data_IF_934247300252
#
_entry.id   IF_934247300252
#
_cell.length_a   1.000
_cell.length_b   1.000
_cell.length_c   1.000
_cell.angle_alpha   90.00
_cell.angle_beta   90.00
_cell.angle_gamma   90.00
#
_symmetry.space_group_name_H-M   'P 1'
#
loop_
_entity.id
_entity.type
_entity.pdbx_description
1 polymer ?
#
# COMPACT_ATOMS: atom_id res chain seq x y z
N UNK A 1 23.01 -41.92 -4.57
CA UNK A 1 22.18 -41.90 -3.15
C UNK A 1 23.46 -41.17 -2.27
N UNK A 2 22.93 -40.08 -1.09
CA UNK A 2 23.73 -40.30 -0.02
C UNK A 2 23.24 -40.61 1.07
N UNK A 3 23.75 -41.26 2.47
CA UNK A 3 23.50 -41.12 3.79
C UNK A 3 24.51 -40.71 4.88
N UNK A 4 23.65 -40.27 5.89
CA UNK A 4 25.11 -39.52 7.16
C UNK A 4 24.96 -40.76 8.26
N UNK A 5 26.41 -41.28 8.55
CA UNK A 5 26.31 -42.38 9.59
C UNK A 5 27.12 -41.45 10.63
N UNK A 6 26.33 -41.18 11.99
CA UNK A 6 26.49 -41.08 13.19
C UNK A 6 27.52 -42.01 13.63
N UNK A 7 29.05 -41.86 14.08
CA UNK A 7 29.55 -42.68 14.64
C UNK A 7 29.82 -42.20 16.05
N UNK A 8 31.00 -42.76 16.97
CA UNK A 8 31.44 -42.31 18.39
C UNK A 8 31.99 -40.82 17.94
N UNK A 9 32.70 -40.28 17.01
CA UNK A 9 33.49 -39.45 16.99
C UNK A 9 33.46 -38.45 15.58
N UNK A 10 32.18 -38.51 15.13
CA UNK A 10 31.18 -37.87 14.41
C UNK A 10 30.38 -38.00 13.62
N UNK A 11 30.58 -37.91 11.90
CA UNK A 11 29.40 -38.13 10.83
C UNK A 11 30.18 -38.59 9.75
N UNK A 12 29.89 -39.52 9.21
CA UNK A 12 30.45 -39.80 7.90
C UNK A 12 29.84 -39.73 6.65
N UNK A 13 29.72 -39.33 5.72
CA UNK A 13 29.17 -39.10 4.51
C UNK A 13 29.48 -40.32 3.60
N UNK A 14 28.46 -41.65 3.54
CA UNK A 14 28.04 -42.32 2.61
C UNK A 14 27.40 -42.23 1.31
N UNK A 15 28.42 -42.17 0.24
CA UNK A 15 28.06 -42.49 -0.82
C UNK A 15 27.59 -43.28 -1.97
N UNK A 16 26.41 -43.47 -2.42
CA UNK A 16 26.72 -44.32 -3.69
C UNK A 16 25.92 -43.61 -5.05
N UNK A 17 26.01 -43.87 -6.34
CA UNK A 17 25.99 -43.46 -7.30
C UNK A 17 24.46 -44.27 -7.73
N UNK A 18 23.70 -43.86 -8.37
CA UNK A 18 22.59 -44.58 -9.07
C UNK A 18 22.38 -45.99 -9.64
N UNK A 19 21.61 -47.16 -9.58
CA UNK A 19 21.18 -47.88 -10.05
C UNK A 19 22.09 -48.18 -11.87
N UNK A 20 23.23 -49.11 -11.81
CA UNK A 20 23.91 -49.23 -13.33
C UNK A 20 25.04 -47.78 -13.50
N UNK A 21 25.24 -46.84 -12.51
CA UNK A 21 26.13 -45.74 -12.31
C UNK A 21 27.89 -46.65 -11.94
N UNK A 22 28.74 -46.53 -12.40
CA UNK A 22 30.04 -47.32 -12.31
C UNK A 22 30.48 -46.10 -10.81
N UNK A 23 30.77 -46.19 -10.06
CA UNK A 23 31.32 -45.04 -9.22
C UNK A 23 33.19 -44.62 -9.60
N UNK A 24 33.54 -45.59 -10.20
CA UNK A 24 35.21 -45.43 -10.38
C UNK A 24 35.91 -44.18 -10.49
N UNK A 25 34.85 -43.27 -11.23
CA UNK A 25 34.88 -42.12 -11.30
C UNK A 25 35.60 -41.24 -10.39
N UNK A 26 35.41 -41.37 -9.17
CA UNK A 26 35.40 -40.80 -7.86
C UNK A 26 36.74 -41.03 -7.19
N UNK A 27 37.29 -42.31 -7.55
CA UNK A 27 38.57 -42.55 -7.23
C UNK A 27 39.49 -42.17 -8.61
N UNK A 28 39.23 -42.31 -9.70
CA UNK A 28 40.33 -41.71 -10.34
C UNK A 28 40.40 -40.28 -10.40
N UNK A 29 38.88 -39.41 -9.62
CA UNK A 29 39.32 -37.77 -9.54
C UNK A 29 40.27 -38.00 -8.26
N UNK A 30 39.72 -38.26 -7.51
CA UNK A 30 40.63 -38.28 -6.18
C UNK A 30 42.37 -38.59 -6.29
N UNK A 31 42.56 -39.95 -7.10
CA UNK A 31 43.71 -40.17 -7.55
C UNK A 31 44.31 -39.01 -8.24
N UNK A 32 44.00 -38.48 -9.17
CA UNK A 32 44.37 -37.74 -9.92
C UNK A 32 44.51 -36.09 -9.77
N UNK A 33 43.37 -35.42 -9.19
CA UNK A 33 43.35 -34.37 -9.09
C UNK A 33 42.84 -33.64 -7.45
N UNK A 34 43.00 -35.46 -6.56
CA UNK A 34 43.19 -35.05 -4.59
C UNK A 34 41.70 -34.37 -4.68
N UNK A 35 40.76 -34.61 -5.15
CA UNK A 35 39.32 -33.74 -4.99
C UNK A 35 38.48 -34.93 -6.03
N UNK A 36 37.16 -34.60 -5.19
CA UNK A 36 35.75 -35.20 -5.76
C UNK A 36 34.81 -34.58 -5.71
N UNK A 37 33.79 -34.28 -5.78
CA UNK A 37 32.58 -33.68 -5.70
C UNK A 37 31.67 -34.36 -6.35
N UNK A 38 30.88 -34.66 -5.07
CA UNK A 38 29.69 -35.61 -4.57
C UNK A 38 28.64 -35.19 -4.28
N UNK A 39 26.92 -36.08 -4.16
CA UNK A 39 26.26 -35.31 -4.40
C UNK A 39 25.72 -33.89 -5.08
N UNK A 40 26.69 -33.40 -5.83
CA UNK A 40 26.89 -31.78 -6.27
C UNK A 40 27.46 -30.65 -5.03
N UNK A 41 27.65 -31.09 -3.90
CA UNK A 41 27.57 -30.44 -3.07
C UNK A 41 28.72 -30.69 -2.24
N UNK A 42 29.36 -31.84 -2.12
CA UNK A 42 30.66 -32.13 -0.91
C UNK A 42 31.54 -32.11 -1.62
N UNK A 43 32.18 -31.66 -1.99
CA UNK A 43 33.37 -31.33 -2.04
C UNK A 43 34.90 -31.93 -0.93
N UNK A 44 35.16 -33.44 -1.20
CA UNK A 44 35.98 -34.22 -0.15
C UNK A 44 37.24 -34.34 -1.17
N UNK A 45 38.39 -34.70 -0.39
CA UNK A 45 39.57 -34.96 -0.65
C UNK A 45 40.22 -36.68 -0.75
N UNK A 46 41.48 -37.31 -0.69
CA UNK A 46 41.81 -38.43 -0.27
C UNK A 46 41.58 -38.61 1.31
N UNK A 47 42.34 -37.35 1.62
CA UNK A 47 42.40 -37.59 3.09
C UNK A 47 41.00 -37.36 4.30
N UNK A 48 39.74 -37.53 3.28
CA UNK A 48 38.95 -37.76 4.02
C UNK A 48 37.98 -39.28 3.80
N UNK A 49 38.64 -40.10 2.97
CA UNK A 49 38.34 -41.31 2.60
C UNK A 49 38.42 -42.31 3.64
N UNK A 50 37.53 -42.73 4.44
CA UNK A 50 37.50 -43.87 5.38
C UNK A 50 37.82 -45.41 4.24
N UNK A 51 37.71 -45.95 3.33
CA UNK A 51 37.51 -46.84 2.81
C UNK A 51 38.13 -46.77 1.23
N UNK A 52 39.79 -46.76 1.07
CA UNK A 52 39.73 -46.80 -0.32
C UNK A 52 39.55 -48.30 -0.93
N UNK A 53 39.14 -47.95 -2.14
CA UNK A 53 38.71 -49.05 -3.02
C UNK A 53 39.94 -50.15 -3.22
N UNK A 54 39.70 -51.75 -2.83
CA UNK A 54 40.81 -52.69 -3.61
C UNK A 54 41.23 -52.65 -5.14
N UNK A 55 42.19 -53.54 -5.31
CA UNK A 55 42.48 -53.66 -6.48
C UNK A 55 41.70 -54.59 -7.43
N UNK A 56 40.67 -54.95 -6.84
CA UNK A 56 39.46 -55.78 -7.38
C UNK A 56 38.73 -55.79 -7.24
N UNK A 57 38.17 -53.87 -6.88
CA UNK A 57 36.81 -53.46 -6.70
C UNK A 57 35.80 -53.67 -7.79
N UNK A 58 34.82 -54.01 -7.29
CA UNK A 58 33.28 -53.69 -7.90
C UNK A 58 32.91 -52.25 -7.36
N UNK A 59 33.15 -51.41 -8.78
CA UNK A 59 32.43 -49.99 -8.66
C UNK A 59 31.06 -49.98 -8.60
N UNK A 60 30.71 -51.22 -9.25
CA UNK A 60 29.04 -50.79 -9.47
C UNK A 60 28.13 -51.03 -8.14
N UNK A 61 28.80 -51.58 -6.80
CA UNK A 61 28.08 -51.58 -5.80
C UNK A 61 28.88 -51.07 -4.63
N UNK A 62 30.00 -50.13 -4.79
CA UNK A 62 30.91 -49.77 -4.24
C UNK A 62 30.19 -48.38 -3.45
N UNK A 63 30.22 -48.52 -2.02
CA UNK A 63 29.99 -47.06 -1.28
C UNK A 63 30.97 -46.64 -0.60
N UNK A 64 31.23 -45.38 -1.02
CA UNK A 64 32.23 -44.90 -0.61
C UNK A 64 32.03 -43.81 0.70
N UNK A 65 32.74 -44.19 2.14
CA UNK A 65 32.65 -43.10 3.12
C UNK A 65 33.63 -41.95 3.05
N UNK A 66 33.31 -41.13 3.27
CA UNK A 66 34.14 -39.91 3.72
C UNK A 66 33.62 -39.41 4.92
N UNK A 67 35.15 -39.23 5.97
CA UNK A 67 34.75 -38.04 7.13
C UNK A 67 34.13 -36.34 6.61
N UNK A 68 32.93 -36.45 7.00
CA UNK A 68 31.86 -35.26 6.90
C UNK A 68 32.52 -34.19 8.32
N UNK A 69 32.45 -34.42 9.30
CA UNK A 69 32.86 -33.32 10.38
C UNK A 69 32.86 -34.13 11.56
N UNK A 70 33.69 -33.65 12.70
CA UNK A 70 33.89 -34.00 13.95
C UNK A 70 32.62 -33.82 15.02
N UNK A 71 32.94 -34.42 16.12
CA UNK A 71 32.21 -33.88 17.46
C UNK A 71 32.83 -32.84 18.27
N UNK A 72 32.04 -31.27 17.96
CA UNK A 72 33.02 -30.50 19.04
C UNK A 72 31.85 -29.54 19.79
N UNK A 73 31.69 -30.53 21.18
CA UNK A 73 31.04 -30.36 21.98
C UNK A 73 29.55 -30.58 21.83
N UNK A 74 28.32 -29.86 21.71
CA UNK A 74 26.75 -30.07 21.23
C UNK A 74 26.55 -29.69 19.65
N UNK A 75 27.96 -30.02 19.15
CA UNK A 75 28.08 -29.60 17.13
C UNK A 75 28.36 -30.61 16.86
N UNK A 76 28.17 -30.56 15.60
CA UNK A 76 29.15 -31.68 14.51
C UNK A 76 29.36 -30.38 13.56
N UNK A 77 30.86 -30.54 14.09
CA UNK A 77 31.86 -29.41 13.14
C UNK A 77 32.28 -29.99 11.73
N UNK A 78 31.53 -29.73 10.69
CA UNK A 78 31.70 -29.50 8.85
C UNK A 78 32.95 -28.35 8.64
N UNK A 79 34.31 -29.35 8.16
CA UNK A 79 35.04 -28.44 7.57
C UNK A 79 34.68 -27.01 6.34
N UNK A 80 34.58 -26.48 6.10
CA UNK A 80 34.17 -25.20 5.40
C UNK A 80 34.22 -25.81 3.84
N UNK A 81 35.54 -26.50 3.37
CA UNK A 81 36.02 -26.91 2.38
C UNK A 81 35.31 -28.02 1.10
N UNK A 82 34.66 -28.92 2.59
CA UNK A 82 33.46 -30.23 1.80
C UNK A 82 32.52 -29.34 1.63
N UNK A 83 31.82 -28.05 2.04
CA UNK A 83 30.71 -27.59 1.93
C UNK A 83 30.81 -26.14 0.53
N UNK A 84 31.85 -26.52 -0.01
CA UNK A 84 31.91 -25.04 -0.88
C UNK A 84 32.20 -23.77 -0.09
N UNK A 85 32.30 -23.59 1.05
CA UNK A 85 32.41 -22.69 2.43
C UNK A 85 33.48 -22.20 2.42
N UNK A 86 33.99 -20.83 2.96
CA UNK A 86 35.05 -20.36 3.10
C UNK A 86 34.85 -19.95 4.50
N UNK A 87 33.35 -20.49 5.10
CA UNK A 87 32.95 -20.55 7.01
C UNK A 87 33.13 -22.26 7.26
N UNK A 88 33.38 -22.60 8.16
CA UNK A 88 33.51 -23.86 8.79
C UNK A 88 31.66 -23.69 9.44
N UNK A 89 30.91 -25.31 9.56
CA UNK A 89 29.69 -25.59 9.63
C UNK A 89 29.35 -26.07 10.86
N UNK A 90 28.85 -25.69 11.81
CA UNK A 90 28.03 -26.25 13.16
C UNK A 90 27.08 -26.48 13.20
N UNK A 91 26.47 -27.72 12.99
CA UNK A 91 25.29 -28.02 12.87
C UNK A 91 24.93 -28.94 14.58
N UNK A 92 24.06 -28.36 15.42
CA UNK A 92 23.84 -29.29 16.42
C UNK A 92 22.98 -30.38 16.48
N UNK A 93 23.99 -31.11 17.24
CA UNK A 93 23.88 -32.95 17.10
C UNK A 93 22.32 -33.11 17.22
N UNK A 94 21.24 -32.50 17.61
CA UNK A 94 19.82 -32.86 17.86
C UNK A 94 19.36 -32.90 16.24
N UNK A 95 20.16 -32.13 15.82
CA UNK A 95 19.36 -31.89 14.17
C UNK A 95 19.72 -33.44 13.17
N UNK A 96 18.79 -33.99 12.50
CA UNK A 96 19.21 -35.10 11.78
C UNK A 96 19.67 -34.77 10.44
N UNK A 97 21.06 -34.81 10.56
CA UNK A 97 21.16 -34.61 9.04
C UNK A 97 20.45 -35.13 7.78
N UNK A 98 20.23 -34.47 6.45
CA UNK A 98 19.79 -34.90 5.22
C UNK A 98 20.31 -34.17 4.09
N UNK A 99 19.93 -34.85 2.86
CA UNK A 99 20.95 -34.30 2.02
C UNK A 99 20.33 -32.45 1.48
N UNK A 100 18.94 -32.33 1.62
CA UNK A 100 18.39 -30.88 2.05
C UNK A 100 18.39 -29.73 3.03
N UNK A 101 19.04 -30.35 4.04
CA UNK A 101 19.59 -29.10 4.44
C UNK A 101 20.81 -28.40 3.92
N UNK A 102 21.73 -29.22 2.87
CA UNK A 102 22.89 -29.23 2.21
C UNK A 102 22.69 -28.59 1.10
N UNK A 103 22.04 -29.11 0.31
CA UNK A 103 21.71 -28.85 -1.23
C UNK A 103 20.16 -28.40 -1.80
N UNK A 104 19.85 -27.31 -2.41
CA UNK A 104 18.72 -27.26 -2.61
C UNK A 104 17.63 -27.16 -4.11
N UNK A 105 17.00 -26.77 -4.69
CA UNK A 105 17.23 -27.44 -6.29
C UNK A 105 17.97 -26.95 -6.97
N UNK A 106 18.08 -27.25 -8.23
CA UNK A 106 19.33 -27.57 -8.82
C UNK A 106 20.49 -27.24 -8.53
N UNK A 107 20.87 -28.27 -7.62
CA UNK A 107 22.20 -28.62 -7.50
C UNK A 107 22.89 -27.90 -6.66
N UNK A 108 21.86 -26.51 -6.07
CA UNK A 108 22.91 -25.00 -5.55
C UNK A 108 23.21 -25.60 -4.07
N UNK A 109 24.49 -25.44 -3.69
CA UNK A 109 25.16 -25.82 -2.10
C UNK A 109 24.46 -24.66 -1.36
N UNK A 110 23.86 -24.87 -0.50
CA UNK A 110 23.09 -23.95 0.51
C UNK A 110 24.17 -22.78 1.57
N UNK A 111 25.26 -23.91 2.00
CA UNK A 111 25.97 -22.97 2.86
C UNK A 111 27.28 -22.32 1.96
N UNK A 112 27.71 -22.85 0.50
CA UNK A 112 28.19 -22.17 -0.20
C UNK A 112 27.61 -20.40 -0.95
N UNK A 113 26.45 -21.21 -1.14
CA UNK A 113 25.34 -19.82 -0.72
C UNK A 113 25.38 -18.79 0.17
N UNK A 114 25.36 -19.09 1.12
CA UNK A 114 25.16 -18.52 2.56
C UNK A 114 26.85 -17.33 2.58
N UNK A 115 27.65 -18.29 2.78
CA UNK A 115 29.28 -17.75 2.62
C UNK A 115 29.05 -17.18 1.66
N UNK A 116 28.91 -16.97 0.36
CA UNK A 116 29.06 -15.70 -0.89
C UNK A 116 28.75 -14.43 -0.14
N UNK A 117 27.52 -14.89 0.57
CA UNK A 117 26.66 -13.44 1.27
C UNK A 117 27.47 -13.26 2.61
N UNK A 118 28.25 -14.19 3.35
CA UNK A 118 28.82 -13.54 4.66
C UNK A 118 29.87 -12.94 4.26
N UNK A 119 30.44 -11.54 5.35
CA UNK A 119 31.78 -11.33 4.43
C UNK A 119 33.12 -11.78 4.94
N UNK A 120 32.74 -12.47 6.93
CA UNK A 120 33.46 -13.00 7.52
C UNK A 120 33.91 -14.66 6.94
N UNK A 121 35.39 -15.19 7.88
CA UNK A 121 35.40 -16.51 7.68
C UNK A 121 34.62 -17.23 9.37
N UNK A 122 34.17 -16.42 9.86
CA UNK A 122 33.47 -16.96 11.20
C UNK A 122 32.61 -18.37 10.80
N UNK A 123 32.42 -19.35 11.98
CA UNK A 123 32.10 -20.96 11.53
C UNK A 123 30.04 -20.34 11.70
N UNK A 124 29.53 -20.81 10.91
CA UNK A 124 27.86 -20.84 10.70
C UNK A 124 27.53 -21.85 11.68
N UNK A 125 26.93 -21.34 12.60
CA UNK A 125 26.19 -21.81 13.92
C UNK A 125 24.88 -21.87 13.18
N UNK A 126 24.62 -23.65 13.13
CA UNK A 126 22.73 -24.14 12.99
C UNK A 126 22.48 -24.86 14.48
N UNK A 127 21.10 -24.52 14.74
CA UNK A 127 20.55 -24.93 15.81
C UNK A 127 21.89 -24.62 17.88
N UNK A 128 21.07 -25.46 18.39
CA UNK A 128 21.66 -25.21 19.70
C UNK A 128 21.31 -24.76 20.60
N UNK A 129 21.87 -24.25 21.11
CA UNK A 129 21.75 -22.84 22.67
C UNK A 129 22.77 -21.53 22.51
N UNK A 130 23.72 -21.67 21.38
CA UNK A 130 25.05 -20.65 21.16
C UNK A 130 23.89 -19.48 20.40
N UNK A 131 24.55 -18.60 21.50
CA UNK A 131 23.89 -16.97 21.25
C UNK A 131 24.31 -16.84 20.15
N UNK A 132 25.25 -16.78 19.05
CA UNK A 132 25.46 -16.70 17.56
C UNK A 132 24.60 -17.56 17.03
N UNK A 133 24.23 -18.56 17.00
CA UNK A 133 23.43 -19.36 16.32
C UNK A 133 22.43 -19.27 15.61
N UNK A 134 22.02 -19.78 14.53
CA UNK A 134 20.56 -19.31 13.38
C UNK A 134 19.91 -20.42 14.15
N UNK A 135 18.62 -20.15 14.69
CA UNK A 135 17.86 -21.35 15.61
C UNK A 135 17.36 -22.23 14.21
N UNK A 136 16.66 -23.44 14.40
CA UNK A 136 16.87 -24.51 13.93
C UNK A 136 15.30 -24.45 13.36
N UNK A 137 14.42 -23.53 13.63
CA UNK A 137 13.47 -22.68 13.23
C UNK A 137 13.27 -21.87 11.76
N UNK A 138 14.07 -20.64 12.46
CA UNK A 138 14.73 -19.99 11.32
C UNK A 138 15.30 -20.99 10.40
N UNK A 139 16.67 -21.69 10.46
CA UNK A 139 16.73 -22.72 9.57
C UNK A 139 16.25 -23.35 8.09
N UNK A 140 15.07 -23.67 9.21
CA UNK A 140 14.08 -24.60 8.18
C UNK A 140 13.03 -23.63 7.34
N UNK A 141 12.58 -22.58 8.07
CA UNK A 141 12.21 -21.54 7.20
C UNK A 141 12.93 -20.86 6.32
N UNK A 142 13.95 -21.12 6.10
CA UNK A 142 15.00 -20.40 5.08
C UNK A 142 14.86 -21.67 3.95
N UNK A 143 15.13 -23.25 4.87
CA UNK A 143 15.03 -24.24 3.81
C UNK A 143 13.73 -24.40 3.08
N UNK A 144 13.01 -23.84 3.21
CA UNK A 144 11.09 -23.98 3.07
C UNK A 144 10.82 -22.63 2.00
N UNK A 145 11.84 -21.57 1.77
CA UNK A 145 11.86 -20.59 0.83
C UNK A 145 12.60 -20.39 0.07
N UNK A 146 13.62 -21.48 -0.11
CA UNK A 146 14.90 -21.43 -1.33
C UNK A 146 14.03 -21.31 -2.29
N UNK A 147 14.40 -20.25 -3.16
CA UNK A 147 13.97 -21.04 -4.54
C UNK A 147 13.43 -22.07 -5.45
N UNK A 148 12.40 -22.55 -5.92
CA UNK A 148 12.23 -23.83 -6.23
C UNK A 148 12.29 -23.38 -7.88
N UNK A 149 12.99 -24.92 -8.84
CA UNK A 149 12.88 -24.47 -10.04
C UNK A 149 12.00 -24.00 -11.04
N UNK A 150 10.47 -24.09 -10.65
CA UNK A 150 9.45 -23.14 -10.76
C UNK A 150 9.27 -21.56 -10.85
N UNK A 151 9.81 -21.30 -9.58
CA UNK A 151 10.28 -19.76 -9.25
C UNK A 151 11.39 -19.43 -10.37
N UNK A 152 12.21 -19.92 -10.18
CA UNK A 152 13.46 -19.47 -11.06
C UNK A 152 13.08 -19.01 -12.64
N UNK A 153 12.46 -20.26 -12.98
CA UNK A 153 12.28 -20.09 -14.45
C UNK A 153 10.76 -19.03 -14.63
N UNK A 154 10.00 -18.76 -13.81
CA UNK A 154 9.18 -17.42 -13.61
C UNK A 154 9.76 -15.68 -13.24
N UNK A 155 10.93 -15.75 -12.68
CA UNK A 155 11.65 -14.79 -12.78
C UNK A 155 12.45 -14.76 -14.03
N UNK A 156 12.97 -15.69 -14.36
CA UNK A 156 13.81 -15.30 -15.62
C UNK A 156 12.82 -14.92 -17.10
N UNK A 157 11.47 -15.50 -17.01
CA UNK A 157 10.59 -15.27 -17.80
C UNK A 157 10.56 -14.13 -17.52
N UNK A 158 9.98 -13.40 -16.33
CA UNK A 158 9.80 -11.97 -16.22
C UNK A 158 10.59 -11.12 -15.95
N UNK A 159 12.06 -11.12 -16.15
CA UNK A 159 13.35 -10.77 -16.37
C UNK A 159 13.32 -10.14 -18.17
N UNK A 160 13.11 -10.90 -18.95
CA UNK A 160 13.10 -10.89 -20.17
C UNK A 160 11.94 -10.44 -20.67
N UNK A 161 10.05 -10.80 -20.26
CA UNK A 161 9.21 -10.20 -20.33
C UNK A 161 9.26 -8.40 -20.46
N UNK A 162 10.17 -7.49 -18.78
CA UNK A 162 10.45 -6.80 -18.72
C UNK A 162 10.79 -6.01 -19.69
N UNK A 163 12.45 -6.63 -20.52
CA UNK A 163 13.31 -5.69 -21.40
C UNK A 163 12.23 -5.70 -22.69
N UNK A 164 11.89 -6.91 -22.83
CA UNK A 164 10.88 -6.90 -24.46
C UNK A 164 9.63 -6.62 -24.71
N UNK A 165 9.02 -6.67 -23.69
CA UNK A 165 7.51 -6.33 -24.14
C UNK A 165 6.71 -4.98 -24.20
N UNK A 166 8.12 -4.15 -24.61
CA UNK A 166 7.91 -2.86 -25.42
C UNK A 166 8.31 -2.82 -26.80
N UNK A 167 8.95 -3.74 -26.93
CA UNK A 167 9.39 -4.13 -28.35
C UNK A 167 8.55 -5.19 -29.24
N UNK A 168 7.94 -6.06 -28.60
CA UNK A 168 7.51 -7.44 -29.16
C UNK A 168 6.21 -7.55 -28.90
N UNK A 169 4.88 -7.42 -30.08
CA UNK A 169 3.77 -7.54 -29.75
C UNK A 169 3.46 -9.60 -29.43
N UNK A 170 2.51 -9.40 -29.03
CA UNK A 170 1.69 -10.81 -28.40
C UNK A 170 2.71 -11.35 -27.39
N UNK A 171 3.41 -11.21 -26.52
CA UNK A 171 4.04 -11.60 -25.38
C UNK A 171 3.37 -12.15 -24.52
N UNK A 172 3.28 -13.18 -23.91
CA UNK A 172 2.42 -13.65 -22.87
C UNK A 172 2.84 -12.94 -21.11
N UNK A 173 1.93 -12.10 -20.57
CA UNK A 173 2.42 -11.85 -19.19
C UNK A 173 3.33 -12.63 -18.60
N UNK A 174 4.67 -12.56 -18.68
CA UNK A 174 5.32 -13.40 -17.56
C UNK A 174 5.32 -12.93 -15.97
N UNK A 175 5.20 -11.21 -16.59
CA UNK A 175 5.74 -10.70 -14.86
C UNK A 175 4.57 -10.65 -13.93
N UNK A 176 3.31 -10.20 -14.51
CA UNK A 176 2.10 -10.99 -14.17
C UNK A 176 1.86 -11.68 -13.11
N UNK A 177 2.34 -13.46 -14.18
CA UNK A 177 2.54 -14.30 -13.82
C UNK A 177 3.26 -14.81 -12.89
N UNK A 178 4.42 -14.23 -12.19
CA UNK A 178 5.43 -13.84 -11.51
C UNK A 178 5.05 -13.55 -10.18
N UNK A 179 4.71 -12.20 -10.50
CA UNK A 179 3.82 -11.47 -9.11
C UNK A 179 3.20 -12.07 -8.10
N UNK A 180 2.22 -12.47 -9.48
CA UNK A 180 1.21 -13.67 -9.06
C UNK A 180 1.42 -14.59 -8.03
N UNK A 181 2.38 -15.05 -8.51
CA UNK A 181 3.15 -15.91 -7.77
C UNK A 181 3.76 -15.65 -6.40
N UNK A 182 4.07 -14.86 -6.27
CA UNK A 182 5.16 -14.17 -5.00
C UNK A 182 3.76 -14.07 -3.80
N UNK A 183 3.14 -13.48 -4.40
CA UNK A 183 1.50 -12.57 -3.75
C UNK A 183 0.45 -14.15 -3.31
N UNK A 184 0.71 -15.24 -3.88
CA UNK A 184 0.00 -16.61 -3.43
C UNK A 184 0.94 -17.25 -1.99
N UNK A 185 2.91 -16.72 -2.10
CA UNK A 185 3.48 -17.07 -1.73
C UNK A 185 3.59 -16.47 -0.48
N UNK A 186 3.08 -15.25 -0.55
CA UNK A 186 3.34 -14.21 0.63
C UNK A 186 2.19 -14.00 1.49
N UNK A 187 0.97 -14.30 0.85
CA UNK A 187 -0.02 -14.44 1.79
C UNK A 187 -0.28 -15.94 2.63
N UNK A 188 0.68 -16.49 2.45
CA UNK A 188 0.94 -17.66 3.30
C UNK A 188 1.17 -17.66 4.33
N UNK A 189 2.49 -16.30 4.42
CA UNK A 189 2.74 -15.77 5.77
C UNK A 189 2.13 -14.57 6.07
N UNK A 190 1.50 -14.38 7.23
CA UNK A 190 0.93 -13.65 7.54
C UNK A 190 1.37 -12.59 8.39
N UNK A 191 1.41 -11.61 7.40
CA UNK A 191 1.25 -10.27 7.62
C UNK A 191 0.56 -9.80 8.81
N UNK A 192 1.23 -9.35 9.63
CA UNK A 192 0.70 -8.29 10.91
C UNK A 192 -0.35 -7.50 10.15
N UNK A 193 -1.20 -7.47 10.72
CA UNK A 193 -2.51 -6.52 9.81
C UNK A 193 -2.11 -5.38 11.17
N UNK A 194 -2.37 -4.25 10.57
CA UNK A 194 -1.93 -2.65 10.54
C UNK A 194 -3.34 -2.72 11.98
N UNK A 195 -3.45 -2.63 12.90
CA UNK A 195 -4.78 -2.37 13.59
C UNK A 195 -4.78 -0.24 13.21
N UNK A 196 -5.72 -0.11 12.80
CA UNK A 196 -6.15 1.08 12.65
C UNK A 196 -7.52 1.06 13.24
N UNK A 197 -8.27 0.18 14.25
CA UNK A 197 -9.21 0.80 15.05
C UNK A 197 -9.68 2.01 15.90
N UNK A 198 -8.26 2.23 16.38
CA UNK A 198 -8.00 3.54 17.19
C UNK A 198 -8.32 4.77 16.80
N UNK A 199 -7.56 4.76 14.97
CA UNK A 199 -7.82 5.89 14.18
C UNK A 199 -9.41 5.49 13.54
N UNK A 200 -10.16 4.85 13.19
CA UNK A 200 -11.20 5.06 12.67
C UNK A 200 -12.60 5.43 13.84
N UNK A 201 -11.89 5.31 14.73
CA UNK A 201 -12.77 5.81 16.11
C UNK A 201 -13.08 7.33 16.34
N UNK A 202 -11.41 7.95 15.98
CA UNK A 202 -11.36 9.48 15.98
C UNK A 202 -11.89 9.90 15.00
N UNK A 203 -12.20 8.91 13.85
CA UNK A 203 -12.72 9.79 12.75
C UNK A 203 -14.36 9.90 13.24
N UNK A 204 -14.78 8.78 13.10
CA UNK A 204 -16.10 8.55 13.46
C UNK A 204 -16.87 9.39 14.14
N UNK A 205 -15.65 9.96 16.34
CA UNK A 205 -16.14 11.00 16.61
C UNK A 205 -16.33 11.98 16.04
N UNK A 206 -15.27 12.80 15.03
CA UNK A 206 -14.94 13.76 14.21
C UNK A 206 -16.45 14.04 13.60
N UNK A 207 -16.76 12.91 12.90
CA UNK A 207 -18.46 13.43 11.97
C UNK A 207 -19.76 13.44 12.73
N UNK A 208 -19.54 12.31 13.79
CA UNK A 208 -20.69 12.74 14.86
C UNK A 208 -20.63 14.01 15.28
N UNK A 209 -19.45 14.67 15.67
CA UNK A 209 -19.58 16.17 15.99
C UNK A 209 -20.43 17.10 15.05
N UNK A 210 -19.96 16.69 14.21
CA UNK A 210 -20.10 17.55 13.28
C UNK A 210 -21.81 17.99 12.85
N UNK A 211 -22.10 16.29 13.03
CA UNK A 211 -23.59 16.29 12.41
C UNK A 211 -24.50 16.57 13.53
N UNK A 212 -23.77 16.19 14.78
CA UNK A 212 -25.12 17.01 15.93
C UNK A 212 -24.55 18.41 15.95
N UNK A 213 -23.74 18.52 15.89
CA UNK A 213 -23.56 20.60 15.28
C UNK A 213 -24.76 21.03 14.84
N UNK A 214 -24.70 20.77 13.85
CA UNK A 214 -25.36 20.82 11.93
C UNK A 214 -26.98 20.69 12.75
N UNK A 215 -27.12 19.26 13.30
CA UNK A 215 -28.52 19.19 13.54
C UNK A 215 -29.30 19.64 14.63
N UNK A 216 -28.52 19.82 15.78
CA UNK A 216 -28.68 21.10 16.79
C UNK A 216 -29.06 22.62 16.49
N UNK A 217 -28.43 22.82 15.35
CA UNK A 217 -28.21 24.49 14.68
C UNK A 217 -29.49 24.70 13.81
N UNK A 218 -30.00 23.47 13.06
CA UNK A 218 -31.03 23.65 12.33
C UNK A 218 -32.50 23.44 13.37
N UNK A 219 -32.53 23.08 14.40
CA UNK A 219 -33.66 22.56 15.33
C UNK A 219 -33.50 23.60 16.13
N UNK A 220 -32.46 24.30 17.09
CA UNK A 220 -32.66 25.62 17.75
C UNK A 220 -32.49 27.05 17.84
N UNK A 221 -32.00 26.74 15.99
CA UNK A 221 -31.49 28.27 15.97
C UNK A 221 -32.10 29.01 14.66
N UNK A 222 -33.22 28.59 14.65
CA UNK A 222 -34.23 29.55 13.49
C UNK A 222 -34.12 30.94 13.18
N UNK A 223 -33.61 32.15 14.31
CA UNK A 223 -33.58 33.20 13.70
C UNK A 223 -31.71 33.69 13.88
N UNK A 224 -30.85 32.71 13.14
CA UNK A 224 -29.38 32.56 12.63
C UNK A 224 -29.65 33.44 11.23
N UNK A 225 -28.64 34.46 11.60
CA UNK A 225 -28.53 34.95 10.03
C UNK A 225 -27.35 34.45 9.43
N UNK A 226 -27.54 34.73 7.70
CA UNK A 226 -26.64 33.88 7.24
C UNK A 226 -25.10 33.77 7.27
N UNK A 227 -24.92 34.93 7.86
CA UNK A 227 -23.92 35.08 8.49
C UNK A 227 -23.48 34.47 9.69
N UNK A 228 -24.34 34.02 10.45
CA UNK A 228 -24.35 32.82 11.72
C UNK A 228 -23.92 31.38 11.03
N UNK A 229 -24.81 31.06 10.11
CA UNK A 229 -24.63 29.95 9.54
C UNK A 229 -23.06 29.54 8.62
N UNK A 230 -22.48 30.90 8.27
CA UNK A 230 -21.41 30.60 7.94
C UNK A 230 -20.20 30.37 8.83
N UNK A 231 -20.12 31.32 9.49
CA UNK A 231 -19.23 31.26 11.36
C UNK A 231 -19.72 29.76 11.34
N UNK A 232 -20.52 29.14 11.67
CA UNK A 232 -20.97 27.44 11.98
C UNK A 232 -19.60 26.69 11.32
N UNK A 233 -20.50 26.97 9.64
CA UNK A 233 -19.73 25.96 8.80
C UNK A 233 -18.37 25.88 8.79
N UNK A 234 -17.40 27.59 9.27
CA UNK A 234 -16.03 27.58 9.28
C UNK A 234 -15.61 26.76 10.07
N UNK A 235 -16.15 27.05 11.13
CA UNK A 235 -15.63 26.01 12.46
C UNK A 235 -15.17 24.38 12.08
N UNK A 236 -15.88 23.50 11.08
CA UNK A 236 -15.58 22.63 10.76
C UNK A 236 -15.30 22.12 9.28
N UNK A 237 -14.89 23.07 8.63
CA UNK A 237 -14.74 23.59 7.08
C UNK A 237 -13.78 22.68 6.37
N UNK A 238 -12.72 22.57 7.12
CA UNK A 238 -11.28 22.00 6.46
C UNK A 238 -11.46 20.24 7.48
N UNK A 239 -12.51 20.17 8.52
CA UNK A 239 -12.49 19.12 9.10
C UNK A 239 -13.15 17.92 7.84
N UNK A 240 -14.29 18.52 7.45
CA UNK A 240 -15.51 18.34 6.72
C UNK A 240 -15.12 18.09 4.98
N UNK A 241 -13.94 18.60 4.68
CA UNK A 241 -13.57 18.74 3.31
C UNK A 241 -12.03 18.30 3.80
N UNK A 242 -11.23 17.10 4.00
CA UNK A 242 -9.64 17.29 4.27
C UNK A 242 -8.98 16.96 3.40
N UNK A 243 -9.47 17.41 2.08
CA UNK A 243 -7.94 17.81 0.52
C UNK A 243 -8.00 19.21 1.09
N UNK A 244 -8.79 20.36 1.83
CA UNK A 244 -8.56 21.65 1.88
C UNK A 244 -7.38 21.98 3.09
N UNK A 245 -6.42 22.90 3.21
CA UNK A 245 -5.39 23.04 4.25
C UNK A 245 -5.61 24.42 5.10
N UNK A 246 -6.64 25.27 4.22
CA UNK A 246 -6.45 26.84 4.55
C UNK A 246 -8.35 27.34 4.16
N UNK A 247 -8.55 28.08 4.84
CA UNK A 247 -9.90 29.15 4.56
C UNK A 247 -9.47 30.52 4.88
N UNK A 248 -9.78 30.77 3.44
CA UNK A 248 -9.69 32.59 3.05
C UNK A 248 -11.18 33.01 3.18
N UNK A 249 -11.51 34.27 3.72
CA UNK A 249 -12.61 34.81 4.07
C UNK A 249 -12.10 36.15 3.40
N UNK A 250 -13.94 36.64 2.60
CA UNK A 250 -13.99 38.00 2.13
C UNK A 250 -12.86 38.10 0.61
N UNK A 251 -12.58 36.73 0.22
CA UNK A 251 -11.29 37.11 -1.30
C UNK A 251 -12.05 37.89 -2.10
N UNK A 252 -11.39 38.98 -2.14
CA UNK A 252 -11.38 40.24 -3.93
C UNK A 252 -10.87 39.19 -4.99
N UNK A 253 -12.17 39.47 -5.82
CA UNK A 253 -11.79 39.22 -7.27
C UNK A 253 -11.82 40.18 -7.85
N UNK A 254 -11.43 40.09 -9.23
CA UNK A 254 -11.34 41.03 -10.32
C UNK A 254 -12.48 40.84 -11.73
N UNK A 255 -13.70 41.60 -11.48
CA UNK A 255 -14.73 41.75 -12.48
C UNK A 255 -14.00 42.76 -13.86
N UNK A 256 -13.81 42.42 -14.64
CA UNK A 256 -13.79 43.23 -15.58
C UNK A 256 -14.56 42.89 -16.99
N UNK A 257 -15.85 42.56 -16.77
CA UNK A 257 -16.82 42.69 -18.04
C UNK A 257 -17.92 43.27 -17.45
N UNK A 258 -18.16 42.88 -16.26
CA UNK A 258 -19.51 43.78 -15.87
C UNK A 258 -20.00 45.36 -16.59
N UNK A 259 -18.67 46.41 -16.51
CA UNK A 259 -18.72 47.18 -16.94
C UNK A 259 -17.59 47.12 -17.78
N UNK A 260 -17.05 46.86 -19.00
CA UNK A 260 -16.66 47.32 -20.17
C UNK A 260 -15.74 48.38 -19.74
N UNK A 261 -14.00 48.37 -19.35
CA UNK A 261 -13.24 49.45 -19.53
C UNK A 261 -12.90 49.76 -18.10
N UNK A 262 -13.55 48.94 -17.29
CA UNK A 262 -13.79 49.65 -15.61
C UNK A 262 -13.38 48.22 -14.56
N UNK A 263 -12.31 48.21 -13.80
CA UNK A 263 -11.93 46.83 -12.74
C UNK A 263 -13.19 47.39 -11.38
N UNK A 264 -14.13 46.24 -11.51
CA UNK A 264 -15.02 46.04 -10.72
C UNK A 264 -14.21 44.81 -10.06
N UNK A 265 -14.35 45.13 -8.65
CA UNK A 265 -14.06 44.64 -7.10
C UNK A 265 -15.70 43.88 -7.18
N UNK A 266 -14.77 41.81 -6.54
CA UNK A 266 -16.28 41.29 -6.50
C UNK A 266 -15.52 40.99 -5.33
N UNK A 267 -16.78 40.34 -4.44
CA UNK A 267 -16.02 39.24 -2.86
C UNK A 267 -16.43 37.77 -2.76
N UNK A 268 -15.74 37.22 -2.54
CA UNK A 268 -15.95 35.76 -2.72
C UNK A 268 -15.74 35.57 -0.99
N UNK A 269 -17.20 35.15 -0.10
CA UNK A 269 -16.96 34.99 1.06
C UNK A 269 -16.41 33.92 1.59
N UNK A 270 -16.14 32.88 1.03
CA UNK A 270 -15.16 31.79 1.39
C UNK A 270 -14.73 31.13 0.43
N UNK A 271 -13.19 31.38 0.20
CA UNK A 271 -12.25 30.03 -0.86
C UNK A 271 -11.47 29.61 -0.07
N UNK A 272 -11.02 28.40 -0.38
CA UNK A 272 -10.21 27.23 -0.41
C UNK A 272 -9.04 27.11 -0.38
N UNK A 273 -7.93 26.68 0.04
CA UNK A 273 -6.77 26.22 -0.45
C UNK A 273 -6.80 24.68 -0.56
N UNK A 274 -6.38 23.89 -1.64
CA UNK A 274 -5.99 22.57 -1.63
C UNK A 274 -4.01 22.34 -0.77
N UNK A 275 -4.06 21.10 -0.45
CA UNK A 275 -2.83 20.68 -0.50
C UNK A 275 -2.15 21.18 -1.31
N UNK A 276 -2.48 21.30 -2.85
CA UNK A 276 -2.23 21.47 -3.78
C UNK A 276 -1.32 22.42 -4.24
N UNK A 277 -2.12 23.57 -3.34
CA UNK A 277 -2.09 24.81 -3.37
C UNK A 277 -3.56 25.40 -4.47
N UNK A 278 -4.66 24.71 -4.90
CA UNK A 278 -5.55 25.24 -5.77
C UNK A 278 -6.26 26.19 -5.05
N UNK A 279 -7.07 27.19 -5.50
CA UNK A 279 -8.09 27.85 -5.25
C UNK A 279 -9.24 27.22 -5.55
N UNK A 280 -10.46 26.85 -4.61
CA UNK A 280 -11.69 26.10 -4.78
C UNK A 280 -12.56 27.97 -4.19
N UNK A 281 -13.86 27.29 -3.97
CA UNK A 281 -14.73 28.51 -3.77
C UNK A 281 -16.14 27.80 -2.74
N UNK A 282 -16.47 28.49 -1.61
CA UNK A 282 -17.67 27.60 -1.11
C UNK A 282 -18.80 28.91 -1.01
N UNK A 283 -20.18 28.49 -1.08
CA UNK A 283 -21.51 29.69 -0.98
C UNK A 283 -22.14 28.83 0.02
N UNK A 284 -22.64 29.54 1.25
CA UNK A 284 -23.05 29.06 2.45
C UNK A 284 -24.10 30.00 2.33
N UNK A 285 -25.30 29.46 1.70
CA UNK A 285 -26.63 29.90 2.25
C UNK A 285 -27.58 29.50 3.70
N UNK A 286 -27.81 30.37 4.21
CA UNK A 286 -28.66 29.81 5.32
C UNK A 286 -30.33 28.66 4.97
N UNK A 287 -30.01 27.49 5.85
CA UNK A 287 -31.37 26.60 5.61
C UNK A 287 -32.77 27.26 5.62
N UNK A 288 -33.23 27.78 4.75
CA UNK A 288 -34.63 28.18 4.61
C UNK A 288 -35.59 26.97 4.01
N UNK A 289 -36.50 26.91 4.49
CA UNK A 289 -37.43 25.89 4.29
C UNK A 289 -38.20 26.64 2.58
N UNK A 290 -38.58 26.03 1.85
CA UNK A 290 -39.03 25.75 0.36
C UNK A 290 -38.58 26.84 -0.52
N UNK A 291 -37.25 26.44 -0.39
CA UNK A 291 -36.01 27.24 -2.03
C UNK A 291 -35.23 26.78 -2.55
N UNK A 292 -35.46 25.48 -2.18
CA UNK A 292 -34.33 24.62 -3.46
C UNK A 292 -35.02 24.00 -4.83
N UNK A 293 -36.35 23.88 -4.52
CA UNK A 293 -37.31 23.63 -5.98
C UNK A 293 -38.60 24.23 -5.60
N UNK A 294 -39.46 24.93 -6.68
CA UNK A 294 -40.32 25.61 -6.96
C UNK A 294 -41.75 24.50 -6.22
N UNK A 295 -42.92 25.12 -5.48
CA UNK A 295 -44.09 24.07 -5.05
C UNK A 295 -44.67 23.98 -6.07
N UNK A 296 -44.56 24.54 -7.60
CA UNK A 296 -45.72 24.29 -8.98
C UNK A 296 -44.41 23.20 -9.61
N UNK A 297 -45.07 22.18 -10.41
CA UNK A 297 -43.75 21.30 -11.45
C UNK A 297 -44.35 22.65 -12.65
N UNK A 298 -43.46 21.91 -13.50
CA UNK A 298 -43.26 22.57 -14.83
C UNK A 298 -43.50 21.29 -16.17
N UNK A 299 -44.69 20.86 -16.43
CA UNK A 299 -44.50 19.54 -17.41
C UNK A 299 -44.29 18.13 -16.88
N UNK A 300 -44.90 18.28 -15.19
CA UNK A 300 -44.36 16.65 -14.19
C UNK A 300 -42.89 17.02 -14.03
N UNK A 301 -41.95 18.51 -14.38
CA UNK A 301 -40.79 18.59 -13.63
C UNK A 301 -40.31 19.55 -12.37
N UNK A 302 -39.87 18.96 -11.10
CA UNK A 302 -39.91 19.70 -10.62
C UNK A 302 -38.65 21.02 -10.79
N UNK A 303 -38.40 22.50 -10.67
CA UNK A 303 -37.78 23.42 -11.28
C UNK A 303 -37.03 24.07 -10.48
N UNK A 304 -35.69 24.23 -10.00
CA UNK A 304 -34.84 25.12 -9.52
C UNK A 304 -35.75 26.61 -9.17
N UNK A 305 -35.56 27.44 -7.70
CA UNK A 305 -35.77 28.38 -7.03
C UNK A 305 -35.39 29.48 -8.02
N UNK A 306 -35.38 30.87 -7.64
CA UNK A 306 -34.47 31.72 -7.68
C UNK A 306 -33.54 31.91 -7.00
N UNK A 307 -33.87 31.14 -5.64
CA UNK A 307 -32.75 31.22 -5.04
C UNK A 307 -31.45 29.85 -5.08
N UNK A 308 -31.71 28.87 -5.49
CA UNK A 308 -30.93 27.97 -6.02
C UNK A 308 -30.28 28.15 -7.10
N UNK A 309 -31.04 29.01 -8.23
CA UNK A 309 -30.66 29.04 -9.55
C UNK A 309 -29.35 30.38 -9.43
N UNK A 310 -29.67 31.09 -8.56
CA UNK A 310 -29.08 32.61 -8.14
C UNK A 310 -27.88 31.95 -7.25
N UNK A 311 -27.77 31.26 -6.53
CA UNK A 311 -26.49 30.95 -6.05
C UNK A 311 -25.41 29.92 -6.82
N UNK A 312 -26.33 29.33 -7.67
CA UNK A 312 -25.41 28.87 -8.85
C UNK A 312 -25.20 29.45 -10.04
N UNK A 313 -25.67 30.45 -9.97
CA UNK A 313 -25.07 31.58 -11.17
C UNK A 313 -23.59 32.74 -9.67
N UNK A 314 -24.25 32.79 -8.98
CA UNK A 314 -22.83 33.69 -7.85
C UNK A 314 -21.76 32.34 -7.80
N UNK A 315 -22.10 31.32 -7.59
CA UNK A 315 -20.53 30.53 -7.60
C UNK A 315 -19.90 30.45 -9.21
N UNK A 316 -20.80 30.54 -10.26
CA UNK A 316 -20.70 30.20 -11.89
C UNK A 316 -19.46 31.35 -12.35
N UNK A 317 -20.12 32.76 -11.81
CA UNK A 317 -19.52 34.22 -11.87
C UNK A 317 -18.06 33.97 -10.83
N UNK A 318 -18.01 34.08 -10.16
CA UNK A 318 -16.74 33.63 -9.18
C UNK A 318 -15.68 32.66 -9.98
N UNK A 319 -15.76 31.14 -10.62
CA UNK A 319 -15.18 30.44 -11.02
C UNK A 319 -14.99 31.58 -12.53
N UNK A 320 -15.78 31.99 -13.32
CA UNK A 320 -15.38 32.47 -14.58
C UNK A 320 -14.72 34.29 -13.94
N UNK A 321 -14.70 35.01 -12.89
CA UNK A 321 -13.38 35.72 -12.83
C UNK A 321 -12.18 35.65 -12.17
N UNK A 322 -12.25 34.61 -11.23
CA UNK A 322 -11.27 33.41 -11.11
C UNK A 322 -10.28 32.95 -11.97
N UNK A 323 -10.95 32.57 -13.15
CA UNK A 323 -9.96 31.62 -14.38
C UNK A 323 -9.32 32.98 -15.47
N UNK A 324 -10.59 34.34 -15.66
CA UNK A 324 -10.37 35.30 -16.24
C UNK A 324 -8.96 35.96 -15.46
N UNK A 325 -9.21 35.97 -13.99
CA UNK A 325 -8.10 37.05 -13.94
C UNK A 325 -6.41 36.11 -13.58
N UNK A 326 -6.63 34.83 -13.88
CA UNK A 326 -5.52 33.43 -13.90
C UNK A 326 -4.07 33.93 -13.54
N UNK A 327 -3.17 34.05 -14.15
CA UNK A 327 -1.57 34.25 -13.80
C UNK A 327 -1.67 35.45 -12.29
N UNK A 328 -2.10 36.64 -12.72
CA UNK A 328 -1.84 37.89 -12.15
C UNK A 328 -2.94 37.66 -10.69
N UNK A 329 -4.42 37.13 -10.92
CA UNK A 329 -4.67 36.64 -9.90
C UNK A 329 -4.09 35.88 -8.83
N UNK A 330 -3.16 34.45 -9.37
CA UNK A 330 -2.22 34.04 -8.44
C UNK A 330 -1.06 34.34 -7.80
N UNK A 331 -0.56 35.67 -8.32
CA UNK A 331 0.62 36.27 -8.02
C UNK A 331 -0.24 37.30 -6.97
N UNK A 332 -1.34 37.65 -7.10
CA UNK A 332 -1.60 38.73 -6.07
C UNK A 332 -2.50 37.98 -4.86
N UNK A 333 -2.71 36.92 -5.28
CA UNK A 333 -3.44 35.79 -3.36
C UNK A 333 -2.51 35.56 -2.82
N UNK A 334 -1.76 34.76 -3.80
CA UNK A 334 -0.15 34.24 -2.86
C UNK A 334 0.37 35.09 -2.50
N UNK A 335 0.76 36.84 -2.82
CA UNK A 335 1.46 37.47 -1.72
C UNK A 335 0.62 38.01 -0.53
N UNK A 336 -0.53 38.31 -1.03
CA UNK A 336 -1.44 38.58 0.03
C UNK A 336 -1.75 37.54 1.30
N UNK A 337 -1.73 36.27 0.95
CA UNK A 337 -1.62 35.36 2.07
C UNK A 337 -0.56 34.36 2.54
N UNK A 338 0.47 34.97 2.16
CA UNK A 338 2.08 33.91 1.80
C UNK A 338 2.38 33.72 3.40
N UNK A 339 1.84 34.42 4.32
CA UNK A 339 2.38 34.04 5.71
C UNK A 339 1.67 33.12 6.69
N UNK A 340 0.43 33.14 5.59
CA UNK A 340 -0.84 32.10 6.11
C UNK A 340 -0.82 31.02 5.44
N UNK A 341 0.06 30.60 4.87
CA UNK A 341 0.19 29.32 3.75
C UNK A 341 1.54 28.59 4.57
N UNK A 342 1.99 27.10 4.14
CA UNK A 342 2.85 26.55 3.75
C UNK A 342 4.07 27.08 3.42
N UNK A 343 5.74 26.73 3.70
CA UNK A 343 6.63 27.23 3.08
C UNK A 343 6.26 27.00 1.70
N UNK A 344 7.27 27.98 0.87
CA UNK A 344 7.02 28.03 -0.44
C UNK A 344 5.69 27.43 -1.60
N UNK A 345 4.65 27.49 -0.86
CA UNK A 345 3.24 27.18 -1.83
C UNK A 345 2.92 28.53 -2.59
N UNK A 346 2.22 28.40 -3.98
CA UNK A 346 1.62 29.48 -4.18
C UNK A 346 0.12 28.83 -4.53
N UNK A 347 -0.77 29.76 -4.75
CA UNK A 347 -1.91 30.02 -4.81
C UNK A 347 -2.26 29.78 -6.26
N UNK A 348 -2.80 28.96 -6.82
CA UNK A 348 -3.11 28.59 -8.04
C UNK A 348 -4.86 28.56 -8.21
N UNK A 349 -5.00 29.17 -9.82
CA UNK A 349 -6.01 29.28 -10.19
C UNK A 349 -6.65 28.38 -11.69
N UNK A 350 -6.24 26.80 -11.29
CA UNK A 350 -6.47 25.78 -11.94
C UNK A 350 -7.94 25.41 -12.04
N UNK A 351 -8.44 25.47 -12.80
CA UNK A 351 -9.56 25.44 -12.56
C UNK A 351 -10.77 24.99 -11.77
N UNK A 352 -11.05 25.93 -11.11
CA UNK A 352 -11.31 26.08 -9.59
C UNK A 352 -12.72 26.10 -9.74
N UNK A 353 -12.83 24.70 -8.19
CA UNK A 353 -14.49 24.24 -8.30
C UNK A 353 -15.10 25.57 -7.06
N UNK A 354 -16.31 24.95 -7.09
CA UNK A 354 -17.61 25.54 -6.02
C UNK A 354 -18.20 24.42 -5.45
N UNK A 355 -18.04 24.74 -4.17
CA UNK A 355 -19.06 24.15 -3.13
C UNK A 355 -20.45 25.08 -2.71
N UNK A 356 -21.86 24.56 -3.07
CA UNK A 356 -22.78 25.34 -2.46
C UNK A 356 -23.33 24.43 -1.49
N UNK A 357 -23.68 25.11 -0.38
CA UNK A 357 -24.89 24.43 0.49
C UNK A 357 -25.69 25.40 1.04
N UNK A 358 -26.77 25.12 0.67
CA UNK A 358 -27.98 25.76 0.59
C UNK A 358 -29.35 25.08 1.07
N UNK A 359 -30.15 25.48 1.92
CA UNK A 359 -31.82 25.24 2.19
C UNK A 359 -31.69 23.79 2.74
N UNK A 360 -32.84 23.28 2.59
CA UNK A 360 -33.47 21.73 3.03
C UNK A 360 -34.10 20.89 1.87
N UNK A 361 -34.46 20.13 2.35
CA UNK A 361 -34.64 18.89 1.36
C UNK A 361 -36.39 18.71 1.41
N UNK A 362 -36.59 20.21 1.65
CA UNK A 362 -38.38 20.43 2.12
C UNK A 362 -39.05 21.39 1.02
N UNK A 363 -40.89 20.80 0.79
CA UNK A 363 -41.11 22.23 -0.38
C UNK A 363 -42.67 22.16 0.51
N UNK A 364 -43.05 23.37 0.61
CA UNK A 364 -44.45 23.69 1.44
C UNK A 364 -44.45 23.06 2.74
N UNK A 365 -43.33 23.08 3.86
CA UNK A 365 -43.02 22.64 5.48
C UNK A 365 -43.14 20.83 5.28
N UNK A 366 -43.19 20.37 4.22
CA UNK A 366 -42.77 18.94 3.69
C UNK A 366 -41.61 18.28 3.45
N UNK A 367 -41.42 17.42 3.69
CA UNK A 367 -40.10 16.30 2.93
C UNK A 367 -40.30 16.57 1.26
N UNK A 368 -39.16 16.45 0.46
CA UNK A 368 -39.51 16.41 -0.71
C UNK A 368 -39.60 14.73 -0.74
N UNK A 369 -40.71 14.63 -2.07
CA UNK A 369 -41.12 13.48 -2.95
C UNK A 369 -39.80 12.74 -3.55
N UNK A 370 -39.45 11.09 -3.67
CA UNK A 370 -38.54 10.92 -4.50
C UNK A 370 -39.06 11.16 -5.88
N UNK A 371 -39.80 12.11 -6.58
CA UNK A 371 -39.89 12.15 -7.63
C UNK A 371 -38.68 13.72 -7.80
N UNK A 372 -38.88 14.75 -6.94
CA UNK A 372 -38.40 15.29 -6.41
C UNK A 372 -37.00 15.50 -6.11
N UNK A 373 -37.01 13.86 -5.32
CA UNK A 373 -35.20 14.07 -5.01
C UNK A 373 -34.83 13.60 -6.36
N UNK A 374 -35.45 13.25 -7.06
CA UNK A 374 -34.62 12.71 -8.33
C UNK A 374 -34.48 13.49 -9.25
N UNK A 375 -35.23 14.53 -9.45
CA UNK A 375 -35.11 15.99 -10.31
C UNK A 375 -33.96 16.93 -9.74
N UNK A 376 -34.08 16.99 -8.21
CA UNK A 376 -32.79 17.69 -7.79
C UNK A 376 -31.59 16.85 -7.92
N UNK A 377 -31.25 15.83 -7.93
CA UNK A 377 -30.14 14.91 -8.63
C UNK A 377 -29.77 15.01 -9.85
N UNK A 378 -30.79 15.20 -10.68
CA UNK A 378 -30.42 15.65 -11.73
C UNK A 378 -29.90 16.78 -12.31
N UNK A 379 -30.55 18.18 -11.63
CA UNK A 379 -30.04 19.42 -11.44
C UNK A 379 -28.43 19.10 -10.65
N UNK A 380 -28.31 18.97 -9.86
CA UNK A 380 -26.89 18.50 -9.37
C UNK A 380 -25.59 17.70 -10.18
N UNK A 381 -26.06 16.77 -10.50
CA UNK A 381 -25.45 16.02 -11.93
C UNK A 381 -24.78 16.81 -12.77
N UNK A 382 -25.90 18.04 -13.22
CA UNK A 382 -26.24 18.78 -14.53
C UNK A 382 -24.43 19.58 -14.20
N UNK A 383 -24.29 19.98 -12.82
CA UNK A 383 -23.11 21.02 -12.39
C UNK A 383 -21.87 20.38 -12.24
N UNK A 384 -21.89 18.99 -11.71
CA UNK A 384 -20.82 18.53 -10.84
C UNK A 384 -19.19 18.31 -11.30
N UNK A 385 -19.35 18.75 -12.29
CA UNK A 385 -17.90 19.17 -12.59
C UNK A 385 -17.35 20.06 -12.12
N UNK A 386 -18.08 21.07 -12.47
CA UNK A 386 -17.45 22.46 -11.73
C UNK A 386 -17.95 23.02 -9.90
N UNK A 387 -19.15 22.07 -9.60
CA UNK A 387 -19.80 22.50 -8.24
C UNK A 387 -19.87 21.39 -7.76
N UNK A 388 -20.37 21.05 -6.53
CA UNK A 388 -20.93 20.10 -5.04
C UNK A 388 -22.23 21.37 -4.85
N UNK A 389 -23.48 20.94 -5.21
CA UNK A 389 -24.62 21.58 -4.65
C UNK A 389 -25.51 20.31 -3.61
N UNK A 390 -25.67 21.26 -2.34
CA UNK A 390 -25.34 19.91 -1.06
C UNK A 390 -26.67 21.10 -0.29
N UNK A 391 -27.50 20.27 0.32
CA UNK A 391 -28.63 21.01 0.85
C UNK A 391 -28.10 20.48 2.61
N UNK A 392 -28.50 20.98 3.63
CA UNK A 392 -27.99 20.63 4.82
C UNK A 392 -28.89 19.49 5.28
N UNK A 393 -29.56 18.77 5.30
CA UNK A 393 -30.09 17.43 4.64
C UNK A 393 -29.48 16.36 4.28
N UNK A 394 -28.75 16.77 2.74
CA UNK A 394 -27.87 15.74 2.41
C UNK A 394 -26.82 15.77 3.06
N UNK A 395 -25.92 16.91 3.27
CA UNK A 395 -24.82 17.10 4.72
C UNK A 395 -25.17 15.98 5.44
N UNK A 396 -25.94 15.86 6.19
CA UNK A 396 -26.42 15.55 7.32
C UNK A 396 -26.38 13.66 6.80
N UNK A 397 -27.05 13.66 5.67
CA UNK A 397 -27.18 11.95 5.15
C UNK A 397 -25.51 12.06 4.60
N UNK A 398 -25.00 12.21 4.22
CA UNK A 398 -23.59 12.28 3.67
C UNK A 398 -22.45 11.48 4.93
N UNK A 399 -22.91 12.64 6.09
CA UNK A 399 -22.43 12.37 7.11
C UNK A 399 -22.36 11.18 7.92
N UNK A 400 -23.88 10.66 8.37
CA UNK A 400 -24.28 9.51 8.64
C UNK A 400 -24.01 8.11 7.63
N UNK A 401 -23.84 8.04 6.54
CA UNK A 401 -23.49 7.32 5.76
C UNK A 401 -21.70 7.37 5.90
N UNK A 402 -21.11 7.89 5.75
CA UNK A 402 -19.87 8.26 6.57
C UNK A 402 -19.49 7.41 7.13
N UNK A 403 -20.04 7.56 8.97
CA UNK A 403 -20.04 7.23 10.10
C UNK A 403 -20.34 5.15 10.17
N UNK A 404 -21.44 5.09 9.43
CA UNK A 404 -21.69 3.49 9.30
C UNK A 404 -20.66 2.76 8.37
N UNK A 405 -20.13 3.81 7.57
CA UNK A 405 -18.92 2.66 6.58
C UNK A 405 -17.91 2.66 7.86
N UNK A 406 -17.66 3.73 8.51
CA UNK A 406 -16.34 3.24 9.59
C UNK A 406 -16.53 2.32 10.59
N UNK A 407 -18.22 2.16 10.10
CA UNK A 407 -18.12 0.90 11.50
C UNK A 407 -18.82 1.89 12.98
N UNK A 408 -19.30 2.83 12.80
CA UNK A 408 -19.85 4.06 13.70
C UNK A 408 -21.43 3.63 13.53
N UNK A 409 -22.45 3.87 14.89
CA UNK A 409 -23.63 3.83 14.78
C UNK A 409 -24.12 5.40 14.12
N UNK A 410 -24.81 5.38 13.20
CA UNK A 410 -25.46 6.67 13.25
C UNK A 410 -26.38 7.58 13.78
N UNK A 411 -26.89 6.61 14.72
CA UNK A 411 -27.69 7.05 15.99
C UNK A 411 -26.90 7.78 17.40
N UNK A 412 -25.67 7.65 17.76
CA UNK A 412 -24.79 8.08 18.37
C UNK A 412 -24.83 9.50 18.30
N UNK A 413 -25.02 10.34 19.86
CA UNK A 413 -25.41 10.81 20.06
C UNK A 413 -23.96 11.79 20.58
N UNK A 414 -23.67 13.08 20.69
CA UNK A 414 -22.44 13.68 21.25
C UNK A 414 -23.27 14.51 22.72
N UNK A 415 -22.96 14.71 23.59
CA UNK A 415 -22.77 15.28 24.56
C UNK A 415 -22.96 16.66 24.60
N UNK A 416 -23.71 17.27 23.72
CA UNK A 416 -23.36 18.89 23.45
C UNK A 416 -24.43 19.86 24.86
#
# INVERSE_FOLDING_TARGET
>A
MINFLVTDTGVELEYAGDLGTNNQWIWENLKKDNEARVSSAFSVISADLLNPPSATQDFEVYRYRFQLGHFEDDYVRIPGRILNSKNDVLISRDVKLKRSIFVAERNVSIFGRLSELIENSDPILIGGNGADAIPWDVFEELLKKFPNTYELNRYADARVHTILSQYLDGMKDARGRYESYLNKKATLTTAKALDLDALKKLEIEKYVLIRDLIQDALATKTNWSEGDWQKLMLSFLLLLFPKYIKVLENVTIHDYYTNPGRKTNRYIDIALIDSNGNLDVIEVKKPFEDKILRKSQYRGNSIPTSELSGSIMQAEKYLFHLSKWGVRGETTLTAKYASELPADMTIRISNPKAIIIVGRDQIGGANMTGSQLLDFEVIKRKYANMMDIITYDDLLRRLNNTIAALGGDPGTRTAL
#
